data_IF_900178592981
#
_entry.id   IF_900178592981
#
_cell.length_a   1.000
_cell.length_b   1.000
_cell.length_c   1.000
_cell.angle_alpha   90.00
_cell.angle_beta   90.00
_cell.angle_gamma   90.00
#
_symmetry.space_group_name_H-M   'P 1'
#
loop_
_entity.id
_entity.type
_entity.pdbx_description
1 polymer ?
#
# COMPACT_ATOMS: atom_id res chain seq x y z
N UNK A 1 35.71 22.42 -56.86
CA UNK A 1 34.64 21.44 -56.99
C UNK A 1 34.92 20.70 -55.20
N UNK A 2 34.06 20.68 -54.46
CA UNK A 2 33.67 20.32 -52.56
C UNK A 2 33.42 19.07 -52.79
N UNK A 3 34.59 18.27 -51.55
CA UNK A 3 34.03 17.37 -50.88
C UNK A 3 33.10 15.86 -51.52
N UNK A 4 33.54 14.40 -50.74
CA UNK A 4 34.18 14.29 -49.49
C UNK A 4 34.13 13.02 -49.72
N UNK A 5 35.04 11.73 -48.82
CA UNK A 5 35.97 10.17 -48.46
C UNK A 5 34.16 9.57 -47.76
N UNK A 6 34.30 8.73 -48.12
CA UNK A 6 33.89 7.57 -47.38
C UNK A 6 34.35 6.85 -46.77
N UNK A 7 33.66 6.44 -45.07
CA UNK A 7 34.80 5.45 -44.10
C UNK A 7 34.34 4.56 -43.97
N UNK A 8 34.95 3.56 -42.97
CA UNK A 8 35.07 1.94 -42.69
C UNK A 8 33.89 1.73 -42.07
N UNK A 9 33.48 0.57 -43.09
CA UNK A 9 32.23 0.41 -41.78
C UNK A 9 32.60 -0.62 -40.65
N UNK A 10 32.19 -0.69 -39.19
CA UNK A 10 32.85 -1.17 -38.05
C UNK A 10 31.39 -1.86 -37.76
N UNK A 11 31.37 -3.21 -37.81
CA UNK A 11 30.14 -4.59 -37.41
C UNK A 11 30.00 -4.11 -36.09
N UNK A 12 28.65 -4.36 -35.34
CA UNK A 12 28.53 -4.08 -33.86
C UNK A 12 27.67 -6.08 -33.73
N UNK A 13 28.30 -6.95 -32.94
CA UNK A 13 27.58 -8.13 -32.54
C UNK A 13 26.61 -7.93 -31.78
N UNK A 14 25.34 -8.78 -31.36
CA UNK A 14 24.45 -8.27 -30.84
C UNK A 14 24.60 -8.65 -29.50
N UNK A 15 24.94 -8.02 -28.27
CA UNK A 15 24.74 -7.95 -26.56
C UNK A 15 23.32 -8.27 -26.35
N UNK A 16 22.79 -8.95 -25.37
CA UNK A 16 21.38 -9.96 -24.81
C UNK A 16 20.99 -8.51 -24.01
N UNK A 17 20.00 -7.68 -24.71
CA UNK A 17 19.20 -7.12 -24.17
C UNK A 17 18.16 -7.47 -22.97
N UNK A 18 18.44 -7.36 -21.87
CA UNK A 18 17.59 -7.41 -20.75
C UNK A 18 16.55 -6.96 -20.92
N UNK A 19 15.30 -7.31 -21.47
CA UNK A 19 14.09 -6.04 -21.70
C UNK A 19 13.70 -6.05 -20.31
N UNK A 20 13.75 -4.48 -19.78
CA UNK A 20 12.65 -4.63 -18.67
C UNK A 20 11.44 -4.92 -18.87
N UNK A 21 10.60 -5.07 -17.64
CA UNK A 21 8.78 -5.39 -17.99
C UNK A 21 8.08 -3.93 -18.63
N UNK A 22 8.06 -3.94 -19.81
CA UNK A 22 7.63 -2.60 -20.68
C UNK A 22 5.96 -2.79 -20.36
N UNK A 23 5.43 -1.44 -20.37
CA UNK A 23 4.16 -1.03 -20.19
C UNK A 23 3.41 -1.66 -21.29
N UNK A 24 2.52 -1.92 -21.44
CA UNK A 24 1.51 -2.44 -22.95
C UNK A 24 2.00 -0.86 -23.78
N UNK A 25 2.72 -1.76 -24.84
CA UNK A 25 2.67 -0.93 -25.97
C UNK A 25 1.79 -0.21 -26.63
N UNK A 26 1.98 1.25 -27.65
CA UNK A 26 0.53 2.08 -28.02
C UNK A 26 0.50 1.06 -29.36
N UNK A 27 1.16 0.17 -29.79
CA UNK A 27 0.61 -0.67 -30.73
C UNK A 27 -0.57 -1.76 -30.35
N UNK A 28 -0.04 -2.64 -29.34
CA UNK A 28 -0.92 -3.35 -28.72
C UNK A 28 -2.30 -2.65 -27.90
N UNK A 29 -1.89 -1.53 -27.40
CA UNK A 29 -3.18 -1.18 -26.93
C UNK A 29 -4.10 -0.82 -28.03
N UNK A 30 -3.57 -0.26 -29.28
CA UNK A 30 -4.84 -0.39 -30.61
C UNK A 30 -4.99 -1.37 -30.79
N UNK A 31 -4.46 -2.75 -30.67
CA UNK A 31 -4.73 -4.27 -31.07
C UNK A 31 -5.93 -4.22 -30.02
N UNK A 32 -5.46 -4.23 -28.95
CA UNK A 32 -6.44 -4.41 -27.66
C UNK A 32 -8.16 -4.03 -28.04
N UNK A 33 -8.24 -2.42 -28.72
CA UNK A 33 -9.58 -1.98 -28.67
C UNK A 33 -10.04 -2.22 -30.19
N UNK A 34 -9.40 -2.53 -30.95
CA UNK A 34 -9.45 -2.66 -32.29
C UNK A 34 -10.64 -4.32 -32.13
N UNK A 35 -10.01 -5.15 -31.33
CA UNK A 35 -10.48 -6.48 -31.04
C UNK A 35 -11.85 -6.35 -30.36
N UNK A 36 -11.50 -5.74 -29.36
CA UNK A 36 -12.64 -5.34 -28.55
C UNK A 36 -14.29 -4.53 -29.09
N UNK A 37 -13.71 -3.44 -30.15
CA UNK A 37 -14.25 -3.08 -30.62
C UNK A 37 -15.56 -3.75 -31.72
N UNK A 38 -14.18 -4.51 -32.33
CA UNK A 38 -15.07 -5.58 -33.27
C UNK A 38 -15.78 -6.82 -32.76
N UNK A 39 -15.51 -7.39 -31.65
CA UNK A 39 -16.69 -7.99 -30.44
C UNK A 39 -17.70 -7.08 -30.20
N UNK A 40 -17.59 -6.02 -30.18
CA UNK A 40 -19.30 -5.26 -29.77
C UNK A 40 -19.91 -5.22 -30.39
N UNK A 41 -18.97 -5.05 -32.45
CA UNK A 41 -20.28 -4.71 -33.03
C UNK A 41 -20.67 -6.24 -33.59
N UNK A 42 -19.79 -7.43 -33.38
CA UNK A 42 -20.55 -8.64 -33.66
C UNK A 42 -21.27 -9.29 -32.54
N UNK A 43 -21.69 -8.79 -31.82
CA UNK A 43 -22.87 -8.57 -30.58
C UNK A 43 -24.01 -8.18 -31.23
N UNK A 44 -23.97 -7.16 -31.93
CA UNK A 44 -25.04 -6.16 -32.40
C UNK A 44 -25.49 -7.14 -33.78
N UNK A 45 -24.60 -8.40 -34.32
CA UNK A 45 -24.78 -8.92 -35.42
C UNK A 45 -24.24 -8.27 -36.52
N UNK A 46 -23.53 -6.96 -36.37
CA UNK A 46 -23.22 -5.89 -37.34
C UNK A 46 -24.29 -5.09 -37.80
N UNK A 47 -25.38 -5.28 -36.98
CA UNK A 47 -26.92 -4.69 -37.75
C UNK A 47 -27.01 -3.32 -36.70
N UNK A 48 -27.04 -2.60 -37.36
CA UNK A 48 -27.38 -0.89 -36.39
C UNK A 48 -26.29 -0.82 -35.31
N UNK A 49 -26.25 0.56 -34.87
CA UNK A 49 -25.45 1.21 -33.94
C UNK A 49 -24.44 2.12 -34.51
N UNK A 50 -23.23 2.67 -34.26
CA UNK A 50 -22.18 3.51 -34.71
C UNK A 50 -20.73 2.88 -34.58
N UNK A 51 -20.53 2.98 -35.07
CA UNK A 51 -18.63 2.00 -35.20
C UNK A 51 -17.94 2.98 -34.19
N UNK A 52 -18.44 4.46 -34.30
CA UNK A 52 -17.40 5.51 -33.59
C UNK A 52 -18.12 5.37 -32.15
N UNK A 53 -19.37 5.23 -31.81
CA UNK A 53 -19.76 4.09 -30.29
C UNK A 53 -18.82 3.31 -29.87
N UNK A 54 -18.78 2.45 -30.80
CA UNK A 54 -18.03 0.89 -29.99
C UNK A 54 -16.83 1.12 -29.68
N UNK A 55 -15.94 2.12 -30.78
CA UNK A 55 -14.49 2.55 -30.66
C UNK A 55 -14.30 3.26 -29.52
N UNK A 56 -15.29 4.08 -29.03
CA UNK A 56 -15.09 5.24 -27.92
C UNK A 56 -15.34 4.01 -26.48
N UNK A 57 -16.59 3.11 -26.88
CA UNK A 57 -16.52 2.16 -25.70
C UNK A 57 -15.34 1.33 -25.34
N UNK A 58 -14.69 0.25 -26.39
CA UNK A 58 -13.94 0.10 -26.53
C UNK A 58 -12.54 0.32 -26.00
N UNK A 59 -12.13 1.39 -26.25
CA UNK A 59 -11.39 2.22 -25.88
C UNK A 59 -11.29 2.72 -24.37
N UNK A 60 -12.16 3.06 -24.06
CA UNK A 60 -12.59 3.45 -22.23
C UNK A 60 -12.73 1.69 -21.23
N UNK A 61 -13.11 0.84 -22.08
CA UNK A 61 -12.69 -0.65 -20.98
C UNK A 61 -11.62 -0.69 -21.41
N UNK A 62 -10.68 -0.62 -22.37
CA UNK A 62 -9.47 -1.36 -22.82
C UNK A 62 -8.59 -0.30 -21.66
N UNK A 63 -8.68 0.83 -21.28
CA UNK A 63 -7.80 2.01 -20.63
C UNK A 63 -8.24 1.77 -19.09
N UNK A 64 -9.24 1.27 -18.45
CA UNK A 64 -9.56 1.07 -17.26
C UNK A 64 -9.09 -0.01 -17.34
N UNK A 65 -9.41 -1.10 -18.00
CA UNK A 65 -7.96 -2.72 -17.74
C UNK A 65 -6.73 -2.43 -17.79
N UNK A 66 -5.91 -1.69 -18.79
CA UNK A 66 -4.57 -1.65 -18.18
C UNK A 66 -4.70 -0.54 -17.28
N UNK A 67 -5.12 0.11 -16.69
CA UNK A 67 -5.10 1.01 -15.53
C UNK A 67 -4.98 -0.17 -14.29
N UNK A 68 -6.23 -1.08 -14.26
CA UNK A 68 -6.41 -2.04 -12.88
C UNK A 68 -5.16 -2.95 -13.01
N UNK A 69 -4.52 -3.16 -14.44
CA UNK A 69 -3.72 -4.33 -14.59
C UNK A 69 -2.21 -3.42 -14.18
N UNK A 70 -1.89 -2.54 -14.35
CA UNK A 70 -1.25 -1.54 -13.74
C UNK A 70 -0.76 -1.14 -12.35
N UNK A 71 -2.07 -1.14 -12.03
CA UNK A 71 -2.31 -0.89 -10.23
C UNK A 71 -2.07 -2.51 -9.45
N UNK A 72 -2.69 -3.30 -10.19
CA UNK A 72 -2.62 -4.46 -9.50
C UNK A 72 -0.95 -4.74 -9.65
N UNK A 73 -0.14 -4.81 -10.72
CA UNK A 73 1.47 -4.93 -10.59
C UNK A 73 2.36 -4.36 -9.66
N UNK A 74 2.05 -2.76 -9.93
CA UNK A 74 2.43 -1.69 -9.10
C UNK A 74 2.23 -2.37 -7.19
N UNK A 75 0.85 -2.94 -6.78
CA UNK A 75 1.04 -3.53 -5.86
C UNK A 75 1.66 -5.27 -5.53
N UNK A 76 1.24 -5.38 -6.38
CA UNK A 76 2.53 -6.55 -5.98
C UNK A 76 3.74 -6.72 -6.07
N UNK A 77 4.80 -5.29 -7.22
CA UNK A 77 5.95 -5.21 -6.71
C UNK A 77 6.30 -4.89 -5.14
N UNK A 78 5.42 -3.88 -4.77
CA UNK A 78 5.64 -3.15 -3.73
C UNK A 78 5.11 -4.00 -2.16
N UNK A 79 4.41 -5.07 -2.45
CA UNK A 79 4.30 -6.61 -1.86
C UNK A 79 5.74 -7.09 -1.36
N UNK A 80 5.99 -7.64 -3.02
CA UNK A 80 7.44 -8.18 -3.25
C UNK A 80 8.60 -7.98 -2.09
N UNK A 81 8.95 -6.40 -2.56
CA UNK A 81 9.65 -5.51 -1.82
C UNK A 81 9.66 -5.89 -0.68
N UNK A 82 8.62 -5.30 0.11
CA UNK A 82 8.42 -5.24 1.46
C UNK A 82 8.44 -6.58 2.02
N UNK A 83 8.37 -7.74 1.19
CA UNK A 83 8.48 -9.19 1.74
C UNK A 83 10.18 -9.43 1.77
N UNK A 84 11.05 -9.34 1.14
CA UNK A 84 12.92 -9.19 0.94
C UNK A 84 13.12 -8.52 1.93
N UNK A 85 12.81 -7.13 2.01
CA UNK A 85 13.03 -6.35 3.50
C UNK A 85 12.90 -6.85 4.40
N UNK A 86 11.60 -7.08 4.96
CA UNK A 86 11.24 -8.15 6.38
C UNK A 86 12.09 -9.26 6.26
N UNK A 87 12.21 -10.11 5.43
CA UNK A 87 13.23 -11.27 5.56
C UNK A 87 14.17 -11.13 5.86
N UNK A 88 15.01 -9.86 5.06
CA UNK A 88 16.42 -9.62 5.17
C UNK A 88 16.67 -9.20 6.69
N UNK A 89 16.17 -8.56 7.34
CA UNK A 89 15.53 -8.08 8.87
C UNK A 89 15.93 -8.84 9.54
N UNK A 90 15.10 -9.90 9.08
CA UNK A 90 15.16 -11.45 10.40
C UNK A 90 16.34 -11.78 10.26
N UNK A 91 16.97 -12.53 8.87
CA UNK A 91 18.31 -13.01 8.49
C UNK A 91 19.41 -12.47 9.07
N UNK A 92 19.28 -11.05 9.02
CA UNK A 92 20.88 -10.59 9.09
C UNK A 92 20.96 -9.24 10.51
N UNK A 93 19.67 -8.48 10.48
CA UNK A 93 19.70 -7.22 11.76
C UNK A 93 18.42 -7.57 12.31
N UNK A 94 18.57 -8.69 13.09
CA UNK A 94 18.06 -8.99 14.63
C UNK A 94 17.90 -8.10 15.56
N UNK A 95 18.28 -7.23 15.79
CA UNK A 95 18.34 -5.86 16.59
C UNK A 95 17.29 -5.26 16.45
N UNK A 96 16.24 -5.08 17.39
CA UNK A 96 14.81 -4.35 16.92
C UNK A 96 14.27 -5.00 16.24
N UNK A 97 13.94 -6.05 15.78
CA UNK A 97 12.90 -6.67 15.03
C UNK A 97 11.37 -5.99 14.66
N UNK A 98 10.69 -5.73 15.75
CA UNK A 98 9.73 -4.94 15.81
C UNK A 98 9.68 -4.22 15.24
N UNK A 99 10.73 -3.20 15.73
CA UNK A 99 10.62 -1.26 15.46
C UNK A 99 11.14 -1.43 13.54
N UNK A 100 11.78 -2.31 12.71
CA UNK A 100 12.07 -2.11 11.62
C UNK A 100 10.89 -2.47 10.84
N UNK A 101 10.35 -3.62 11.17
CA UNK A 101 8.99 -4.35 10.46
C UNK A 101 7.97 -3.17 10.66
N UNK A 102 7.70 -2.72 11.53
CA UNK A 102 6.69 -1.17 11.98
C UNK A 102 7.63 -0.38 10.81
N UNK A 103 8.31 -0.04 10.85
CA UNK A 103 8.89 1.07 9.82
C UNK A 103 8.83 0.45 8.09
N UNK A 104 9.41 -0.92 7.90
CA UNK A 104 8.95 -0.90 6.68
C UNK A 104 7.49 -1.19 6.06
N UNK A 105 6.42 -1.65 7.02
CA UNK A 105 5.36 -1.69 7.09
C UNK A 105 4.52 -0.25 6.93
N UNK A 106 5.24 0.14 7.37
CA UNK A 106 4.39 2.08 7.56
C UNK A 106 5.32 2.63 6.27
N UNK A 107 6.21 2.48 5.52
CA UNK A 107 6.42 3.17 4.16
C UNK A 107 5.58 2.29 3.23
N UNK A 108 5.11 1.07 3.15
CA UNK A 108 4.92 0.38 2.29
C UNK A 108 3.29 0.77 2.45
N UNK A 109 2.91 1.36 3.20
CA UNK A 109 1.13 2.12 3.50
C UNK A 109 1.01 3.05 2.97
N UNK A 110 2.24 4.20 3.00
CA UNK A 110 2.63 4.98 2.80
C UNK A 110 2.54 5.70 1.53
N UNK A 111 3.20 4.97 0.86
CA UNK A 111 3.40 4.70 -0.68
C UNK A 111 2.41 4.44 -1.78
N UNK A 112 1.09 3.54 -1.61
CA UNK A 112 0.19 3.44 -2.40
C UNK A 112 -1.18 4.38 -1.89
N UNK A 113 -2.40 3.67 -2.69
CA UNK A 113 -4.04 3.70 -2.24
C UNK A 113 -4.01 2.91 -1.08
N UNK A 114 -4.24 3.48 0.04
CA UNK A 114 -4.78 3.01 1.24
C UNK A 114 -6.51 2.01 0.72
N UNK A 115 -6.42 0.68 0.78
CA UNK A 115 -7.41 0.41 0.54
C UNK A 115 -7.19 -1.26 1.05
N UNK A 116 -8.44 -2.28 1.82
CA UNK A 116 -8.24 -3.03 2.08
C UNK A 116 -7.60 -4.36 1.70
N UNK A 117 -7.66 -4.15 -0.02
CA UNK A 117 -6.34 -5.60 -0.48
C UNK A 117 -5.14 -4.94 -0.90
N UNK A 118 -4.90 -3.40 -0.73
CA UNK A 118 -3.08 -3.24 -0.33
C UNK A 118 -2.70 -3.45 0.78
N UNK A 119 -3.77 -3.08 1.64
CA UNK A 119 -3.41 -3.31 3.14
C UNK A 119 -3.23 -4.80 3.35
N UNK A 120 -3.94 -5.71 2.76
CA UNK A 120 -4.05 -7.28 2.82
C UNK A 120 -2.47 -7.89 2.47
N UNK A 121 -2.13 -7.02 1.28
CA UNK A 121 -1.07 -7.86 0.28
C UNK A 121 0.10 -7.22 1.15
N UNK A 122 0.25 -5.61 1.64
CA UNK A 122 1.22 -5.29 2.46
C UNK A 122 1.33 -6.40 3.80
N UNK A 123 0.59 -6.92 4.59
CA UNK A 123 0.95 -7.53 5.76
C UNK A 123 0.82 -9.34 5.79
N UNK A 124 0.58 -9.80 4.19
CA UNK A 124 1.19 -10.99 4.11
C UNK A 124 2.18 -10.84 3.24
N UNK A 125 3.04 -9.90 2.93
CA UNK A 125 4.06 -9.63 2.23
C UNK A 125 5.35 -10.02 3.84
N UNK A 126 4.48 -9.14 4.70
CA UNK A 126 5.58 -8.81 5.98
C UNK A 126 5.73 -10.08 6.84
N UNK A 127 4.70 -10.90 6.77
CA UNK A 127 3.96 -12.60 7.62
C UNK A 127 5.37 -13.44 7.19
N UNK A 128 5.21 -13.38 5.49
CA UNK A 128 5.77 -14.05 4.63
C UNK A 128 6.91 -13.99 4.85
N UNK A 129 7.61 -13.06 4.46
CA UNK A 129 8.86 -12.51 4.41
C UNK A 129 9.46 -12.80 6.27
N UNK A 130 8.70 -12.48 7.51
CA UNK A 130 9.02 -12.99 8.54
C UNK A 130 9.52 -14.17 8.60
N UNK A 131 8.63 -15.07 8.07
CA UNK A 131 8.61 -17.03 8.19
C UNK A 131 9.69 -17.02 7.74
N UNK A 132 10.01 -16.46 5.93
CA UNK A 132 11.17 -17.02 5.76
C UNK A 132 12.85 -16.53 6.48
N UNK A 133 12.57 -15.31 6.73
CA UNK A 133 13.86 -14.71 7.58
C UNK A 133 13.93 -15.50 9.24
N UNK A 134 12.83 -15.57 9.75
CA UNK A 134 12.86 -16.20 11.37
C UNK A 134 13.58 -17.72 10.84
N UNK A 135 13.25 -18.38 10.13
CA UNK A 135 13.34 -19.88 9.59
C UNK A 135 15.03 -20.06 9.45
N UNK A 136 15.88 -18.87 9.21
CA UNK A 136 17.15 -19.29 9.40
C UNK A 136 17.88 -18.71 10.61
N UNK A 137 17.11 -18.99 11.68
CA UNK A 137 17.40 -18.60 12.99
C UNK A 137 17.36 -19.75 13.89
N UNK A 138 17.68 -20.65 13.89
CA UNK A 138 17.11 -22.24 14.63
C UNK A 138 17.24 -21.84 16.06
N UNK A 139 16.46 -22.38 16.91
CA UNK A 139 16.09 -22.12 18.17
C UNK A 139 15.20 -20.57 18.39
N UNK A 140 15.50 -19.39 17.76
CA UNK A 140 15.23 -18.16 17.43
C UNK A 140 13.92 -18.28 16.93
N UNK A 141 13.36 -18.66 15.85
CA UNK A 141 12.45 -18.93 15.08
C UNK A 141 11.10 -17.95 15.89
N UNK A 142 10.49 -18.85 16.79
CA UNK A 142 9.24 -18.31 17.17
C UNK A 142 9.29 -16.69 18.05
N UNK A 143 10.62 -16.56 18.60
CA UNK A 143 11.04 -15.16 19.37
C UNK A 143 10.39 -13.90 18.06
N UNK A 144 11.50 -14.67 17.05
CA UNK A 144 11.81 -13.34 15.85
C UNK A 144 10.67 -13.05 15.10
N UNK A 145 9.47 -14.48 14.84
CA UNK A 145 8.60 -14.05 14.61
C UNK A 145 7.45 -13.40 15.12
N UNK A 146 7.45 -13.74 16.51
CA UNK A 146 6.54 -12.43 17.62
C UNK A 146 7.49 -11.08 17.39
N UNK A 147 8.38 -10.65 17.65
CA UNK A 147 8.39 -9.44 17.49
C UNK A 147 8.21 -8.89 16.05
N UNK A 148 8.36 -9.55 14.92
CA UNK A 148 8.26 -9.31 13.81
C UNK A 148 6.13 -8.87 13.22
N UNK A 149 5.72 -10.28 14.29
CA UNK A 149 4.49 -9.75 14.58
C UNK A 149 4.01 -8.53 15.15
N UNK A 150 4.70 -8.12 16.06
CA UNK A 150 4.59 -7.32 17.01
C UNK A 150 4.73 -5.58 16.43
N UNK A 151 5.78 -6.09 15.59
CA UNK A 151 5.65 -4.58 14.88
C UNK A 151 5.49 -4.58 13.60
N UNK A 152 4.26 -5.50 12.92
CA UNK A 152 3.12 -5.75 11.91
C UNK A 152 2.25 -4.47 12.83
N UNK A 153 1.40 -5.21 13.92
CA UNK A 153 0.75 -4.85 14.98
C UNK A 153 0.61 -3.16 15.15
N UNK A 154 2.08 -2.66 15.48
CA UNK A 154 2.37 -1.61 15.95
C UNK A 154 2.07 -0.40 15.19
N UNK A 155 2.69 -1.05 13.82
CA UNK A 155 2.42 -0.26 12.22
C UNK A 155 0.66 0.07 11.95
N UNK A 156 -0.03 -1.21 11.95
CA UNK A 156 -1.72 -1.16 11.67
C UNK A 156 -1.98 -0.24 12.74
N UNK A 157 -1.89 -0.28 14.15
CA UNK A 157 -2.21 0.95 15.04
C UNK A 157 -1.99 2.24 14.70
N UNK A 158 -0.44 2.81 14.50
CA UNK A 158 -0.17 3.31 13.91
C UNK A 158 -0.77 4.25 13.01
N UNK A 159 -0.92 3.02 12.03
CA UNK A 159 -1.93 3.79 10.64
C UNK A 159 -3.59 4.28 11.24
N UNK A 160 -4.01 4.04 11.97
CA UNK A 160 -5.36 3.59 12.42
C UNK A 160 -5.31 5.22 12.94
N UNK A 161 -4.12 5.54 13.97
CA UNK A 161 -4.28 6.63 14.44
C UNK A 161 -4.14 8.20 13.71
N UNK A 162 -3.37 7.89 12.78
CA UNK A 162 -3.37 8.39 11.95
C UNK A 162 -4.15 9.15 11.13
N UNK A 163 -5.39 7.62 10.62
CA UNK A 163 -6.08 8.17 9.53
C UNK A 163 -7.13 8.78 10.53
N UNK A 164 -7.27 8.68 11.90
CA UNK A 164 -8.20 9.12 12.81
C UNK A 164 -7.96 10.67 12.96
N UNK A 165 -6.99 10.63 13.12
CA UNK A 165 -6.36 12.33 13.46
C UNK A 165 -6.13 12.73 12.15
N UNK A 166 -6.09 12.98 10.88
CA UNK A 166 -6.25 13.28 9.95
C UNK A 166 -7.94 13.39 9.46
N UNK A 167 -8.62 13.00 10.01
CA UNK A 167 -9.83 13.06 9.68
C UNK A 167 -10.40 13.75 10.91
N UNK A 168 -10.48 13.93 11.93
CA UNK A 168 -10.73 14.89 13.19
C UNK A 168 -10.12 16.27 12.59
N UNK A 169 -9.03 16.11 11.44
CA UNK A 169 -8.59 17.86 11.35
C UNK A 169 -9.66 18.02 10.47
N UNK A 170 -9.58 17.36 9.57
CA UNK A 170 -10.27 17.81 8.09
C UNK A 170 -11.71 18.20 8.48
N UNK A 171 -12.22 17.43 9.46
CA UNK A 171 -13.81 17.72 9.69
C UNK A 171 -14.22 19.11 10.45
N UNK A 172 -12.95 19.01 11.58
CA UNK A 172 -12.99 20.82 11.95
C UNK A 172 -12.62 21.73 11.36
N UNK A 173 -12.20 21.71 9.64
CA UNK A 173 -11.78 22.91 8.78
C UNK A 173 -12.29 22.88 7.65
N UNK A 174 -13.56 22.27 7.25
CA UNK A 174 -14.68 22.63 6.21
C UNK A 174 -15.78 21.37 6.09
N UNK A 175 -17.08 21.28 5.73
CA UNK A 175 -17.93 20.62 5.62
C UNK A 175 -17.33 20.00 4.64
N UNK A 176 -16.69 19.26 3.96
CA UNK A 176 -15.98 18.79 2.99
C UNK A 176 -16.05 17.29 2.40
N UNK A 177 -16.43 16.39 3.57
CA UNK A 177 -16.77 15.27 3.45
C UNK A 177 -17.90 14.30 3.71
N UNK A 178 -18.29 13.71 2.92
CA UNK A 178 -19.71 12.40 3.09
C UNK A 178 -19.57 12.12 4.49
N UNK A 179 -21.12 12.63 4.86
CA UNK A 179 -21.53 11.24 6.14
C UNK A 179 -20.86 10.00 5.74
N UNK A 180 -21.33 9.73 4.25
CA UNK A 180 -21.40 8.24 3.55
C UNK A 180 -19.72 8.10 3.58
N UNK A 181 -18.68 9.02 3.70
CA UNK A 181 -17.78 8.41 3.15
C UNK A 181 -17.29 8.24 4.48
N UNK A 182 -17.43 9.15 5.87
CA UNK A 182 -17.03 9.07 6.91
C UNK A 182 -17.48 7.62 7.66
N UNK A 183 -18.84 7.04 6.98
CA UNK A 183 -18.94 5.81 7.52
C UNK A 183 -18.40 4.60 6.90
N UNK A 184 -17.68 4.91 5.56
CA UNK A 184 -17.37 4.28 4.98
C UNK A 184 -16.10 3.92 5.41
N UNK A 185 -15.34 5.12 6.10
CA UNK A 185 -13.65 5.03 6.67
C UNK A 185 -13.97 3.95 7.98
N UNK A 186 -15.01 4.32 8.94
CA UNK A 186 -15.27 3.58 10.08
C UNK A 186 -15.32 1.95 9.84
N UNK A 187 -16.35 2.17 8.55
CA UNK A 187 -16.23 0.58 8.73
C UNK A 187 -15.21 -0.35 8.11
N UNK A 188 -14.01 0.27 7.27
CA UNK A 188 -13.20 0.14 7.25
C UNK A 188 -11.90 0.26 8.14
N UNK A 189 -11.86 0.93 9.41
CA UNK A 189 -11.12 1.42 9.88
C UNK A 189 -11.73 -0.45 10.89
N UNK A 190 -13.11 -0.64 11.22
CA UNK A 190 -13.63 -1.56 11.99
C UNK A 190 -13.02 -2.96 11.75
N UNK A 191 -13.20 -3.06 10.00
CA UNK A 191 -12.04 -4.53 9.61
C UNK A 191 -10.96 -4.48 9.91
N UNK A 192 -10.05 -3.73 10.01
CA UNK A 192 -8.76 -3.56 10.28
C UNK A 192 -8.10 -4.96 11.32
N UNK A 193 -8.79 -4.87 12.08
CA UNK A 193 -8.33 -5.96 13.36
C UNK A 193 -8.50 -7.76 12.78
N UNK A 194 -9.50 -7.33 12.14
CA UNK A 194 -10.67 -8.84 11.50
C UNK A 194 -9.58 -9.43 10.23
N UNK A 195 -9.19 -8.34 9.50
CA UNK A 195 -8.18 -8.74 8.68
C UNK A 195 -6.51 -9.21 9.08
N UNK A 196 -6.43 -8.32 10.29
CA UNK A 196 -4.72 -8.97 10.51
C UNK A 196 -5.01 -10.47 11.40
N UNK A 197 -5.84 -10.76 12.17
CA UNK A 197 -5.99 -11.81 12.41
C UNK A 197 -6.02 -12.86 11.52
N UNK A 198 -6.75 -12.62 10.33
CA UNK A 198 -7.49 -13.83 9.40
C UNK A 198 -6.23 -14.02 8.43
N UNK A 199 -4.97 -12.62 8.29
CA UNK A 199 -3.90 -12.74 7.37
C UNK A 199 -3.00 -14.08 8.16
N UNK A 200 -3.18 -13.45 9.76
CA UNK A 200 -2.07 -14.34 10.40
C UNK A 200 -2.37 -15.74 10.27
N UNK A 201 -3.81 -15.76 10.93
CA UNK A 201 -4.88 -17.82 10.63
C UNK A 201 -4.16 -18.04 8.92
N UNK A 202 -4.26 -17.30 8.23
CA UNK A 202 -3.90 -17.98 6.75
C UNK A 202 -2.93 -18.43 7.08
N UNK A 203 -1.78 -17.23 7.39
CA UNK A 203 -0.25 -18.04 7.15
C UNK A 203 -0.25 -19.13 7.86
N UNK A 204 -0.16 -18.89 9.19
CA UNK A 204 -0.20 -20.69 9.88
C UNK A 204 -0.77 -21.51 9.57
N UNK A 205 -2.16 -21.37 8.89
CA UNK A 205 -2.45 -22.69 7.65
C UNK A 205 -1.22 -23.36 6.93
N UNK A 206 -0.95 -22.47 6.38
CA UNK A 206 0.48 -22.54 5.47
C UNK A 206 1.60 -22.68 5.65
N UNK A 207 1.98 -22.76 7.00
CA UNK A 207 3.00 -23.22 7.64
C UNK A 207 3.49 -24.57 8.31
N UNK A 208 4.49 -24.75 8.50
CA UNK A 208 5.02 -26.03 9.03
C UNK A 208 5.87 -25.71 10.12
N UNK A 209 6.08 -26.49 11.03
CA UNK A 209 6.74 -26.75 12.09
C UNK A 209 6.39 -25.16 13.35
N UNK A 210 7.67 -25.03 13.53
CA UNK A 210 7.78 -23.76 14.86
C UNK A 210 6.86 -22.68 14.31
N UNK A 211 7.34 -22.36 13.08
CA UNK A 211 6.39 -21.07 12.32
C UNK A 211 4.71 -21.39 12.59
N UNK A 212 4.19 -22.59 12.02
CA UNK A 212 2.86 -22.83 12.36
C UNK A 212 2.33 -22.97 13.90
N UNK A 213 2.64 -23.13 14.53
CA UNK A 213 2.31 -23.58 16.42
C UNK A 213 2.29 -21.41 16.93
N UNK A 214 4.08 -20.62 16.46
CA UNK A 214 3.75 -19.34 16.57
C UNK A 214 2.76 -18.75 15.87
N UNK A 215 2.53 -18.72 15.14
CA UNK A 215 1.26 -18.31 14.15
C UNK A 215 -0.39 -18.49 14.74
N UNK A 216 -0.46 -19.54 14.66
CA UNK A 216 -1.33 -20.27 15.87
C UNK A 216 -1.46 -19.54 17.11
N UNK A 217 -0.62 -19.76 18.01
CA UNK A 217 -0.84 -19.24 18.74
C UNK A 217 -1.12 -17.54 19.34
N UNK A 218 0.00 -16.83 18.22
CA UNK A 218 -0.44 -15.46 17.95
C UNK A 218 -2.06 -15.49 17.29
N UNK A 219 -2.65 -15.82 16.23
CA UNK A 219 -4.27 -15.50 15.86
C UNK A 219 -5.02 -15.97 17.15
N UNK A 220 -5.06 -17.15 17.66
CA UNK A 220 -5.51 -17.50 18.44
C UNK A 220 -5.73 -16.08 19.91
N UNK A 221 -4.39 -15.92 20.24
CA UNK A 221 -3.86 -14.60 21.02
C UNK A 221 -4.93 -13.45 21.27
N UNK A 222 -4.55 -12.92 19.58
CA UNK A 222 -5.46 -11.34 19.10
C UNK A 222 -6.61 -12.04 19.03
N UNK A 223 -7.46 -13.15 18.92
CA UNK A 223 -9.01 -13.06 19.09
C UNK A 223 -9.29 -13.33 20.70
N UNK A 224 -8.77 -13.77 21.35
CA UNK A 224 -9.10 -13.65 23.11
C UNK A 224 -8.88 -12.70 23.22
N UNK A 225 -7.49 -12.30 23.39
CA UNK A 225 -7.35 -11.05 24.18
C UNK A 225 -7.16 -9.70 23.48
N UNK A 226 -7.16 -9.60 22.62
CA UNK A 226 -7.12 -8.22 21.57
C UNK A 226 -5.89 -7.97 20.92
N UNK A 227 -5.70 -6.71 19.95
CA UNK A 227 -4.82 -6.42 19.61
C UNK A 227 -4.53 -4.86 19.64
N UNK A 228 -3.11 -4.39 19.24
CA UNK A 228 -2.67 -3.14 19.76
C UNK A 228 -3.74 -2.28 18.62
N UNK A 229 -3.61 -2.93 17.15
CA UNK A 229 -4.77 -2.33 16.26
C UNK A 229 -6.31 -2.47 16.65
N UNK A 230 -6.50 -3.15 17.41
CA UNK A 230 -7.96 -3.45 17.62
C UNK A 230 -7.97 -2.42 18.69
N UNK A 231 -7.16 -2.30 19.65
CA UNK A 231 -7.21 -0.98 20.48
C UNK A 231 -7.94 0.61 20.12
N UNK A 232 -6.58 0.64 18.84
CA UNK A 232 -6.32 2.08 18.13
C UNK A 232 -7.96 1.91 17.48
N UNK A 233 -8.19 0.92 17.01
CA UNK A 233 -9.14 1.29 16.25
C UNK A 233 -10.35 1.48 16.72
N UNK A 234 -10.86 0.57 17.38
CA UNK A 234 -12.17 0.60 18.47
C UNK A 234 -11.77 2.43 19.64
N UNK A 235 -10.95 2.96 19.65
CA UNK A 235 -10.58 4.37 19.90
C UNK A 235 -11.07 4.94 19.10
N UNK A 236 -10.90 4.76 18.15
CA UNK A 236 -10.84 5.50 16.43
C UNK A 236 -12.37 5.89 15.83
N UNK A 237 -12.66 5.00 15.89
CA UNK A 237 -14.15 4.22 16.01
C UNK A 237 -15.30 5.35 16.60
N UNK A 238 -14.93 5.04 17.70
CA UNK A 238 -15.74 5.97 19.01
C UNK A 238 -15.28 7.48 18.88
N UNK A 239 -14.45 7.76 18.47
CA UNK A 239 -14.24 9.10 18.20
C UNK A 239 -15.04 9.85 16.88
N UNK A 240 -14.78 9.38 16.16
CA UNK A 240 -15.30 9.15 15.04
C UNK A 240 -16.66 9.46 14.59
N UNK A 241 -17.23 8.31 15.75
CA UNK A 241 -19.22 8.57 16.24
C UNK A 241 -19.31 9.79 16.58
N UNK A 242 -18.62 10.42 17.41
CA UNK A 242 -19.04 11.76 18.48
C UNK A 242 -19.15 12.80 16.97
N UNK A 243 -18.22 12.84 16.35
CA UNK A 243 -18.30 13.73 15.48
C UNK A 243 -19.23 13.98 13.96
N UNK A 244 -19.39 12.55 14.37
CA UNK A 244 -20.64 12.39 13.27
C UNK A 244 -21.98 13.05 13.75
N UNK A 245 -22.03 12.51 15.09
CA UNK A 245 -23.06 12.94 15.88
C UNK A 245 -23.33 14.18 16.10
N UNK A 246 -22.52 14.83 16.56
CA UNK A 246 -22.46 16.52 16.43
C UNK A 246 -22.69 17.16 15.33
N UNK A 247 -22.29 16.92 14.19
CA UNK A 247 -22.91 17.57 12.89
C UNK A 247 -24.29 17.40 12.93
N UNK A 248 -24.78 16.12 12.57
CA UNK A 248 -26.08 16.25 12.20
C UNK A 248 -27.12 17.35 13.46
N UNK A 249 -26.47 17.93 14.36
CA UNK A 249 -27.21 18.52 15.46
C UNK A 249 -27.16 20.04 14.29
N UNK A 250 -26.03 20.51 14.05
CA UNK A 250 -25.98 21.85 13.01
C UNK A 250 -26.20 21.78 11.98
N UNK A 251 -26.74 20.57 11.12
CA UNK A 251 -26.94 20.78 9.89
C UNK A 251 -28.80 20.67 9.88
N UNK A 252 -29.28 20.22 10.97
CA UNK A 252 -30.92 21.00 10.94
C UNK A 252 -30.92 22.20 11.35
N UNK A 253 -30.72 23.13 11.21
CA UNK A 253 -30.19 24.66 11.62
C UNK A 253 -30.16 25.03 10.27
N UNK A 254 -29.58 24.52 9.08
CA UNK A 254 -28.83 25.13 8.10
C UNK A 254 -29.24 23.98 6.34
N UNK A 255 -30.65 24.75 6.26
CA UNK A 255 -31.21 23.88 4.89
C UNK A 255 -30.13 23.60 3.86
N UNK A 256 -30.87 22.64 3.46
CA UNK A 256 -30.08 21.95 2.01
C UNK A 256 -28.94 22.49 0.76
N UNK A 257 -28.25 21.95 0.62
CA UNK A 257 -27.77 20.96 -0.42
C UNK A 257 -26.09 20.97 -0.27
N UNK A 258 -25.56 20.23 -0.04
CA UNK A 258 -24.11 19.98 -0.76
C UNK A 258 -24.20 18.75 -1.98
N UNK A 259 -23.56 18.75 -2.85
CA UNK A 259 -23.61 18.02 -3.56
C UNK A 259 -22.05 17.55 -3.78
N UNK A 260 -21.30 16.16 -3.29
CA UNK A 260 -20.13 16.17 -3.50
C UNK A 260 -19.42 15.99 -4.44
N UNK A 261 -18.25 16.32 -4.90
CA UNK A 261 -17.22 15.75 -5.51
C UNK A 261 -16.02 15.46 -5.15
N UNK A 262 -15.13 14.17 -5.30
CA UNK A 262 -13.50 13.41 -5.26
C UNK A 262 -13.50 13.10 -4.25
N UNK A 263 -14.02 11.63 -3.97
CA UNK A 263 -13.08 10.42 -2.97
C UNK A 263 -11.20 10.24 -3.18
N UNK A 264 -10.55 10.90 -3.93
CA UNK A 264 -8.86 10.86 -3.84
C UNK A 264 -8.27 11.16 -2.80
N UNK A 265 -9.39 12.08 -1.93
CA UNK A 265 -8.18 13.64 -0.78
C UNK A 265 -8.08 12.84 0.32
N UNK A 266 -8.70 11.59 0.76
CA UNK A 266 -8.24 11.36 1.89
C UNK A 266 -7.06 10.59 1.84
N UNK A 267 -7.31 9.23 0.75
CA UNK A 267 -5.97 8.16 1.18
C UNK A 267 -4.57 8.74 0.97
N UNK A 268 -4.62 10.48 -0.06
CA UNK A 268 -3.36 11.21 0.32
C UNK A 268 -3.27 11.76 1.17
N UNK A 269 -4.47 12.17 2.30
CA UNK A 269 -4.29 12.96 3.78
C UNK A 269 -3.65 11.76 4.56
N UNK A 270 -4.32 10.23 4.76
CA UNK A 270 -3.57 9.33 5.46
C UNK A 270 -2.11 8.95 4.81
N UNK A 271 -2.03 9.01 3.77
CA UNK A 271 -0.29 8.96 3.33
C UNK A 271 0.58 9.90 3.66
N UNK A 272 0.15 10.72 3.55
CA UNK A 272 0.73 12.11 4.15
C UNK A 272 1.43 12.22 5.45
N UNK A 273 0.05 11.89 6.08
CA UNK A 273 0.57 11.86 7.82
C UNK A 273 1.64 10.62 8.42
N UNK A 274 1.56 9.60 7.41
CA UNK A 274 1.80 8.39 7.66
C UNK A 274 3.29 8.43 7.25
N UNK A 275 3.45 9.34 5.74
CA UNK A 275 4.94 9.69 5.58
C UNK A 275 5.36 10.52 6.57
N UNK A 276 5.11 11.42 7.04
CA UNK A 276 4.92 12.14 8.63
C UNK A 276 5.59 11.43 9.38
N UNK A 277 4.89 10.42 10.26
CA UNK A 277 5.24 9.22 10.86
C UNK A 277 7.14 8.45 10.82
N UNK A 278 6.44 8.08 9.43
CA UNK A 278 7.75 7.53 9.39
C UNK A 278 9.36 8.37 8.82
N UNK A 279 9.08 9.80 9.09
CA UNK A 279 10.59 10.70 8.66
C UNK A 279 10.77 10.51 10.40
N UNK A 280 9.66 10.65 11.38
CA UNK A 280 10.10 10.86 12.77
C UNK A 280 11.16 9.18 12.83
N UNK A 281 10.39 8.41 12.65
CA UNK A 281 11.14 7.09 13.17
C UNK A 281 12.67 6.54 12.66
N UNK A 282 12.66 7.29 11.41
CA UNK A 282 14.35 7.15 10.68
C UNK A 282 15.70 7.71 11.67
N UNK A 283 16.42 6.92 12.49
CA UNK A 283 17.10 7.50 12.97
C UNK A 283 18.01 8.32 12.42
N UNK A 284 18.08 9.56 13.22
CA UNK A 284 18.80 10.83 12.98
C UNK A 284 20.12 10.16 12.82
N UNK A 285 20.72 9.92 11.53
CA UNK A 285 22.03 9.64 11.23
C UNK A 285 22.67 10.86 11.94
N UNK A 286 23.44 10.35 13.21
CA UNK A 286 24.57 11.70 13.37
C UNK A 286 25.52 11.52 12.41
N UNK A 287 25.27 13.57 11.78
CA UNK A 287 26.52 13.66 11.01
C UNK A 287 27.48 13.77 11.79
N UNK A 288 28.43 13.25 12.19
CA UNK A 288 29.62 12.67 12.38
C UNK A 288 30.55 12.61 11.18
N UNK A 289 31.02 14.25 10.56
CA UNK A 289 32.18 14.75 9.73
C UNK A 289 31.94 15.70 9.85
N UNK A 290 32.45 16.79 10.90
CA UNK A 290 33.09 17.97 10.77
C UNK A 290 34.07 17.65 11.06
N UNK A 291 35.33 17.75 9.90
CA UNK A 291 36.49 17.99 9.49
C UNK A 291 36.82 19.52 11.16
N UNK A 292 37.24 18.68 12.37
CA UNK A 292 37.77 19.85 13.24
C UNK A 292 39.20 20.71 12.08
N UNK A 293 38.87 22.23 12.04
CA UNK A 293 39.04 23.36 11.86
C UNK A 293 40.64 23.38 12.84
N UNK A 294 42.07 22.81 12.26
CA UNK A 294 43.07 23.56 13.24
C UNK A 294 43.17 24.73 13.60
N UNK A 295 43.56 25.28 14.69
CA UNK A 295 43.33 26.49 15.26
C UNK A 295 44.78 27.20 14.38
N UNK A 296 44.36 28.48 14.64
CA UNK A 296 45.24 29.04 14.22
C UNK A 296 45.36 30.68 15.62
N UNK A 297 46.76 30.18 16.60
CA UNK A 297 46.87 31.34 17.43
C UNK A 297 48.98 30.77 17.50
N UNK A 298 49.35 32.73 16.85
CA UNK A 298 50.81 32.26 16.60
C UNK A 298 52.07 31.49 16.59
#
# INVERSE_FOLDING_TARGET
MRKPKSSAAKSVKPEPVTEPVQPVSAKERYQMIAEAAYFRAEKRGFTGGSIEEDWIQAEAEIDHLLQEQEKTQKIAATAKEVELLVQSVLENDTAAVSGRVRTITLNALSGGVLNTESIRQVMGAVIKGAQQGAASHTGHEAKLLKEAMQGLDDALAAAAEATQLALKEAAGRTSEFSQQELKSTMTDLAALESLFIETISNAAQSATGTARTTLHDLAHHARVSGTVVGEKVASAVSQLAHIIADTTREQVAAGTQTLRKEGALFASLAAGVLNGLVQKLQPKTEDKNEPKSPGRDK
#
